data_IF_341005147454
#
_entry.id   IF_341005147454
#
_cell.length_a   1.000
_cell.length_b   1.000
_cell.length_c   1.000
_cell.angle_alpha   90.00
_cell.angle_beta   90.00
_cell.angle_gamma   90.00
#
_symmetry.space_group_name_H-M   'P 1'
#
loop_
_entity.id
_entity.type
_entity.pdbx_description
1 polymer ?
#
# COMPACT_ATOMS: atom_id res chain seq x y z
N UNK A 1 -11.54 9.05 9.25
CA UNK A 1 -10.46 8.96 8.29
C UNK A 1 -11.07 7.22 7.63
N UNK A 2 -11.33 6.84 6.27
CA UNK A 2 -11.46 5.60 5.66
C UNK A 2 -10.42 4.66 6.36
N UNK A 3 -10.49 3.77 6.15
CA UNK A 3 -10.03 3.00 6.76
C UNK A 3 -8.92 2.48 5.56
N UNK A 4 -7.56 2.15 6.41
CA UNK A 4 -6.58 1.86 5.17
C UNK A 4 -6.66 0.68 4.43
N UNK A 5 -6.48 0.60 3.49
CA UNK A 5 -6.20 -0.32 2.62
C UNK A 5 -4.84 -1.83 3.03
N UNK A 6 -5.23 -2.70 3.47
CA UNK A 6 -3.84 -3.33 3.94
C UNK A 6 -3.69 -4.99 3.00
N UNK A 7 -2.49 -4.86 2.86
CA UNK A 7 -1.34 -5.92 1.96
C UNK A 7 -0.62 -6.29 3.31
N UNK A 8 -0.11 -8.02 3.32
CA UNK A 8 0.05 -9.00 3.98
C UNK A 8 0.95 -9.67 3.00
N UNK A 9 2.13 -9.68 2.79
CA UNK A 9 3.03 -10.47 1.90
C UNK A 9 4.39 -10.83 2.00
N UNK A 10 5.14 -11.59 0.88
CA UNK A 10 6.33 -11.27 0.61
C UNK A 10 7.12 -12.27 1.66
N UNK A 11 8.37 -12.76 1.27
CA UNK A 11 9.19 -13.53 2.10
C UNK A 11 9.18 -13.48 3.78
N UNK A 12 8.97 -12.15 4.15
CA UNK A 12 8.85 -11.69 5.43
C UNK A 12 7.68 -11.64 6.07
N UNK A 13 6.54 -12.01 5.33
CA UNK A 13 5.08 -11.35 5.45
C UNK A 13 4.81 -10.45 6.48
N UNK A 14 5.22 -9.39 5.56
CA UNK A 14 5.44 -7.94 6.34
C UNK A 14 4.01 -7.25 5.89
N UNK A 15 3.77 -5.97 6.40
CA UNK A 15 2.13 -5.52 6.24
C UNK A 15 2.51 -4.36 5.39
N UNK A 16 1.78 -3.98 4.86
CA UNK A 16 1.93 -2.98 3.43
C UNK A 16 0.85 -2.06 4.15
N UNK A 17 0.51 -0.90 3.66
CA UNK A 17 -0.55 -0.10 3.68
C UNK A 17 -0.79 1.21 3.03
N UNK A 18 -2.14 1.55 2.27
CA UNK A 18 -2.47 2.49 1.66
C UNK A 18 -3.44 3.31 2.41
N UNK A 19 -2.91 4.61 2.41
CA UNK A 19 -3.73 5.49 3.40
C UNK A 19 -4.13 6.78 2.18
N UNK A 20 -5.42 7.13 2.24
CA UNK A 20 -5.82 8.32 1.62
C UNK A 20 -5.32 9.42 2.47
N UNK A 21 -4.38 10.24 2.07
CA UNK A 21 -4.35 12.10 2.95
C UNK A 21 -4.96 12.79 1.91
N UNK A 22 -6.39 12.96 2.29
CA UNK A 22 -7.47 14.21 1.39
C UNK A 22 -6.53 14.12 -0.04
N UNK A 23 -7.03 12.91 -0.80
CA UNK A 23 -6.60 12.48 -2.22
C UNK A 23 -5.51 11.93 -2.20
N UNK A 24 -4.24 12.17 -1.52
CA UNK A 24 -3.07 12.00 -1.41
C UNK A 24 -2.46 10.25 -1.02
N UNK A 25 -2.91 9.53 -1.53
CA UNK A 25 -3.05 8.13 -1.69
C UNK A 25 -0.74 7.84 -0.92
N UNK A 26 -0.59 7.72 0.01
CA UNK A 26 0.15 7.65 0.59
C UNK A 26 0.40 5.89 0.64
N UNK A 27 1.51 5.49 0.13
CA UNK A 27 1.63 4.05 0.33
C UNK A 27 2.46 3.70 1.56
N UNK A 28 2.67 2.99 2.44
CA UNK A 28 3.68 2.71 3.52
C UNK A 28 3.96 1.06 3.36
N UNK A 29 5.60 0.86 3.36
CA UNK A 29 6.07 -0.29 2.88
C UNK A 29 5.37 -0.50 1.58
N UNK A 30 6.33 -1.63 1.01
CA UNK A 30 5.91 -2.62 -0.06
C UNK A 30 6.56 -3.33 -0.56
N UNK A 31 6.60 -4.90 0.52
CA UNK A 31 6.14 -6.41 0.03
C UNK A 31 6.04 -6.81 -1.05
N UNK A 32 6.65 -7.65 -1.27
CA UNK A 32 6.62 -8.70 -2.71
C UNK A 32 5.24 -8.68 -3.17
N UNK A 33 4.32 -8.55 -3.79
CA UNK A 33 3.23 -8.59 -4.74
C UNK A 33 2.24 -7.24 -4.28
N UNK A 34 2.96 -6.32 -3.07
CA UNK A 34 2.05 -5.53 -2.98
C UNK A 34 1.69 -4.63 -4.73
N UNK A 35 2.83 -4.37 -5.21
CA UNK A 35 2.37 -3.54 -6.31
C UNK A 35 1.26 -3.97 -7.26
N UNK A 36 1.16 -5.69 -7.63
CA UNK A 36 0.32 -6.31 -7.98
C UNK A 36 -0.95 -6.39 -7.52
N UNK A 37 -1.02 -5.63 -6.13
CA UNK A 37 -1.75 -6.02 -5.58
C UNK A 37 -3.06 -4.38 -5.84
N UNK A 38 -1.78 -3.72 -5.92
CA UNK A 38 -2.75 -2.47 -5.40
C UNK A 38 -2.90 -2.14 -7.90
N UNK A 39 -2.63 -2.77 -8.30
CA UNK A 39 -2.79 -2.97 -9.82
C UNK A 39 -4.06 -3.59 -10.24
N UNK A 40 -4.72 -4.61 -9.46
CA UNK A 40 -5.66 -5.38 -9.48
C UNK A 40 -6.72 -5.10 -8.95
N UNK A 41 -6.68 -3.42 -7.93
CA UNK A 41 -7.56 -2.69 -7.38
C UNK A 41 -7.15 -1.07 -8.43
N UNK A 42 -6.66 -1.27 -9.66
CA UNK A 42 -6.16 0.02 -10.26
C UNK A 42 -6.07 1.10 -9.08
N UNK A 43 -5.30 1.41 -8.39
CA UNK A 43 -5.02 2.37 -7.30
C UNK A 43 -3.23 2.60 -7.74
N UNK A 44 -3.03 3.86 -7.68
CA UNK A 44 -1.59 4.12 -7.56
C UNK A 44 -1.37 5.46 -6.95
N UNK A 45 -0.34 4.87 -5.89
CA UNK A 45 -0.10 5.73 -4.84
C UNK A 45 1.17 6.86 -5.47
N UNK A 46 1.01 7.79 -4.58
CA UNK A 46 1.58 9.30 -4.90
C UNK A 46 3.06 9.53 -4.17
N UNK A 47 3.34 8.39 -3.38
CA UNK A 47 4.37 8.73 -2.55
C UNK A 47 4.60 7.02 -1.55
N UNK A 48 5.80 6.97 -1.49
CA UNK A 48 6.01 5.60 -0.88
C UNK A 48 6.89 6.24 0.25
N UNK A 49 6.66 5.18 1.52
CA UNK A 49 7.20 5.62 2.77
C UNK A 49 7.76 4.43 3.31
N UNK A 50 9.02 4.13 4.06
CA UNK A 50 9.85 2.95 4.25
C UNK A 50 10.42 3.35 5.39
N UNK A 51 9.83 2.46 6.24
CA UNK A 51 10.65 2.29 7.55
C UNK A 51 11.55 1.37 7.63
#
# INVERSE_FOLDING_TARGET
>A
MPDPLIYTGGLAATNAYLIDLAGHLLAIDAPEGFLDFLKKKKLKPHSLFLT
#
